data_IF_220248920524
#
_entry.id   IF_220248920524
#
_cell.length_a   1.000
_cell.length_b   1.000
_cell.length_c   1.000
_cell.angle_alpha   90.00
_cell.angle_beta   90.00
_cell.angle_gamma   90.00
#
_symmetry.space_group_name_H-M   'P 1'
#
loop_
_entity.id
_entity.type
_entity.pdbx_description
1 polymer ?
#
# COMPACT_ATOMS: atom_id res chain seq x y z
N UNK A 1 47.86 17.55 -5.15
CA UNK A 1 48.04 17.64 -6.62
C UNK A 1 46.66 18.44 -7.65
N UNK A 2 46.45 19.67 -7.83
CA UNK A 2 45.66 20.53 -8.23
C UNK A 2 45.63 19.98 -9.48
N UNK A 3 44.22 19.68 -10.42
CA UNK A 3 44.14 19.80 -11.72
C UNK A 3 42.71 20.58 -12.22
N UNK A 4 42.96 21.70 -12.35
CA UNK A 4 42.42 22.87 -12.88
C UNK A 4 41.86 22.00 -14.61
N UNK A 5 40.31 22.23 -15.19
CA UNK A 5 40.48 22.48 -16.59
C UNK A 5 39.22 23.43 -16.58
N UNK A 6 39.79 24.50 -17.49
CA UNK A 6 38.91 25.85 -17.23
C UNK A 6 38.95 25.52 -19.15
N UNK A 7 37.53 25.94 -19.51
CA UNK A 7 36.65 26.42 -20.74
C UNK A 7 37.68 26.12 -22.30
N UNK A 8 36.37 25.87 -22.99
CA UNK A 8 36.65 26.72 -24.27
C UNK A 8 34.57 26.99 -24.74
N UNK A 9 34.73 27.85 -24.58
CA UNK A 9 33.50 28.53 -25.96
C UNK A 9 33.64 29.08 -27.05
N UNK A 10 33.12 28.47 -27.94
CA UNK A 10 33.25 28.95 -29.78
C UNK A 10 31.86 29.34 -30.14
N UNK A 11 31.84 31.13 -30.70
CA UNK A 11 31.28 31.51 -30.95
C UNK A 11 31.28 31.52 -32.74
N UNK A 12 30.05 31.32 -33.09
CA UNK A 12 29.65 31.35 -34.31
C UNK A 12 29.18 32.60 -34.74
N UNK A 13 29.62 33.07 -35.55
CA UNK A 13 29.03 34.30 -36.19
C UNK A 13 28.25 33.78 -37.56
N UNK A 14 27.10 34.45 -37.48
CA UNK A 14 26.36 34.00 -38.81
C UNK A 14 25.96 36.06 -39.40
N UNK A 15 26.53 36.19 -40.64
CA UNK A 15 26.25 37.48 -41.32
C UNK A 15 24.84 37.80 -41.71
N UNK A 16 24.10 38.54 -41.15
CA UNK A 16 22.76 39.22 -41.43
C UNK A 16 23.31 40.13 -42.68
N UNK A 17 22.45 39.75 -43.76
CA UNK A 17 22.21 40.86 -45.29
C UNK A 17 21.23 41.70 -44.15
N UNK A 18 20.86 42.89 -44.61
CA UNK A 18 20.20 44.03 -44.76
C UNK A 18 19.41 43.77 -45.81
N UNK A 19 18.00 44.01 -46.08
CA UNK A 19 17.10 44.18 -46.97
C UNK A 19 16.23 45.69 -46.11
N UNK A 20 16.18 46.43 -46.74
CA UNK A 20 15.34 47.76 -46.56
C UNK A 20 13.97 48.22 -46.98
N UNK A 21 13.05 48.44 -46.89
CA UNK A 21 12.05 49.20 -47.36
C UNK A 21 10.77 49.37 -46.37
N UNK A 22 10.35 49.98 -45.84
CA UNK A 22 8.34 50.11 -45.28
C UNK A 22 8.70 50.65 -44.14
N UNK A 23 8.07 51.57 -43.94
CA UNK A 23 7.87 52.62 -42.98
C UNK A 23 6.42 52.63 -42.92
N UNK A 24 6.35 51.81 -41.66
CA UNK A 24 4.68 52.02 -40.83
C UNK A 24 4.91 52.25 -39.20
N UNK A 25 4.41 53.21 -38.66
CA UNK A 25 4.75 53.97 -37.49
C UNK A 25 4.13 52.64 -36.45
N UNK A 26 4.97 52.26 -35.53
CA UNK A 26 4.86 51.57 -34.18
C UNK A 26 4.66 52.24 -33.44
N UNK A 27 2.73 52.51 -32.90
CA UNK A 27 2.92 52.94 -31.76
C UNK A 27 3.53 52.47 -30.67
N UNK A 28 4.06 52.48 -29.32
CA UNK A 28 4.87 52.26 -28.14
C UNK A 28 4.37 51.76 -27.54
N UNK A 29 4.12 49.81 -27.62
CA UNK A 29 3.60 49.11 -26.53
C UNK A 29 3.89 49.18 -25.04
N UNK A 30 2.55 49.77 -24.17
CA UNK A 30 2.80 50.06 -23.33
C UNK A 30 3.34 48.98 -22.22
N UNK A 31 4.25 48.83 -21.58
CA UNK A 31 4.77 47.93 -20.52
C UNK A 31 3.15 47.78 -19.62
N UNK A 32 2.72 46.54 -20.09
CA UNK A 32 1.77 46.31 -18.94
C UNK A 32 2.78 45.66 -17.72
N UNK A 33 2.64 46.02 -16.86
CA UNK A 33 3.41 45.39 -15.33
C UNK A 33 2.67 44.38 -15.19
N UNK A 34 3.68 43.45 -15.30
CA UNK A 34 3.29 41.88 -14.64
C UNK A 34 2.36 42.03 -13.33
N UNK A 35 1.38 41.26 -13.21
CA UNK A 35 0.72 41.70 -12.07
C UNK A 35 1.54 41.00 -10.93
N UNK A 36 1.36 42.12 -10.06
CA UNK A 36 2.04 41.96 -8.85
C UNK A 36 1.37 40.18 -7.99
N UNK A 37 2.43 39.22 -7.75
CA UNK A 37 1.91 38.63 -7.43
C UNK A 37 1.64 38.41 -5.99
N UNK A 38 0.78 38.55 -5.63
CA UNK A 38 0.66 38.89 -3.91
C UNK A 38 1.32 37.78 -3.79
N UNK A 39 1.83 37.23 -2.67
CA UNK A 39 2.58 36.22 -1.96
C UNK A 39 1.08 35.63 -1.24
N UNK A 40 0.66 34.79 -1.92
CA UNK A 40 -0.50 34.03 -1.26
C UNK A 40 -0.06 33.33 0.09
N UNK A 41 -0.47 33.52 1.27
CA UNK A 41 0.36 32.90 2.25
C UNK A 41 -0.07 31.55 2.23
N UNK A 42 1.18 31.17 2.67
CA UNK A 42 1.55 29.69 2.46
C UNK A 42 0.74 28.66 3.49
N UNK A 43 -0.25 27.75 3.14
CA UNK A 43 -1.43 27.12 4.15
C UNK A 43 -0.67 26.18 4.04
N UNK A 44 -0.37 25.02 5.46
CA UNK A 44 0.15 23.68 5.67
C UNK A 44 -0.71 22.97 6.13
N UNK A 45 -1.18 21.99 6.45
CA UNK A 45 -1.73 21.57 8.04
C UNK A 45 -2.98 22.01 8.19
N UNK A 46 -3.68 22.63 7.33
CA UNK A 46 -4.82 23.68 7.40
C UNK A 46 -4.38 25.10 8.77
N UNK A 47 -3.07 25.37 8.33
CA UNK A 47 -2.52 26.50 9.24
C UNK A 47 -1.89 27.29 8.23
N UNK A 48 -2.12 28.99 8.02
CA UNK A 48 -1.41 30.03 7.72
C UNK A 48 0.00 29.84 8.37
N UNK A 49 0.81 29.31 7.43
CA UNK A 49 2.75 28.71 8.44
C UNK A 49 2.91 30.22 9.39
N UNK A 50 3.00 31.18 8.23
CA UNK A 50 3.42 32.93 8.74
C UNK A 50 3.38 33.27 10.46
N UNK A 51 1.98 32.84 10.41
CA UNK A 51 1.59 32.83 11.74
C UNK A 51 1.77 32.22 13.01
N UNK A 52 2.40 31.46 12.82
CA UNK A 52 3.39 30.81 13.77
C UNK A 52 5.25 30.69 13.63
N UNK A 53 5.78 30.56 15.04
CA UNK A 53 7.18 29.67 14.79
C UNK A 53 7.01 28.30 14.84
N UNK A 54 7.79 27.60 14.21
CA UNK A 54 7.90 26.39 13.87
C UNK A 54 9.13 25.43 14.05
N UNK A 55 8.99 24.62 14.94
CA UNK A 55 10.06 23.62 15.12
C UNK A 55 9.23 22.04 14.34
N UNK A 56 10.40 21.35 14.33
CA UNK A 56 10.03 20.30 13.28
C UNK A 56 11.35 18.93 14.11
N UNK A 57 10.72 18.02 13.49
CA UNK A 57 11.74 16.80 13.35
C UNK A 57 11.22 15.59 12.87
N UNK A 58 11.64 14.14 13.80
CA UNK A 58 11.11 13.04 13.55
C UNK A 58 11.26 11.99 14.46
N UNK A 59 10.34 11.22 15.31
CA UNK A 59 10.28 10.84 16.45
C UNK A 59 11.02 9.61 16.33
N UNK A 60 11.35 9.34 16.88
CA UNK A 60 12.98 8.57 17.29
C UNK A 60 12.84 7.14 18.47
N UNK A 61 13.17 5.97 18.02
CA UNK A 61 12.74 4.91 18.88
C UNK A 61 12.78 5.29 20.37
N UNK A 62 11.28 4.68 20.74
CA UNK A 62 10.96 5.01 22.32
C UNK A 62 10.76 6.50 22.62
N UNK A 63 10.04 7.15 21.92
CA UNK A 63 10.04 8.54 22.52
C UNK A 63 8.43 8.49 22.14
N UNK A 64 7.85 9.37 23.56
CA UNK A 64 6.45 8.94 23.35
C UNK A 64 6.19 10.73 23.20
N UNK A 65 4.85 10.95 23.03
CA UNK A 65 4.05 12.08 23.23
C UNK A 65 4.52 13.23 24.29
N UNK A 66 4.99 12.55 25.39
CA UNK A 66 5.88 13.27 26.33
C UNK A 66 7.14 13.92 26.22
N UNK A 67 7.91 13.00 25.58
CA UNK A 67 9.39 13.26 25.11
C UNK A 67 8.90 14.90 23.91
N UNK A 68 7.83 14.49 23.15
CA UNK A 68 8.21 15.58 21.81
C UNK A 68 7.54 16.86 22.92
N UNK A 69 6.68 16.59 23.70
CA UNK A 69 5.66 17.76 24.27
C UNK A 69 6.56 18.84 25.35
N UNK A 70 6.65 18.19 26.04
CA UNK A 70 7.54 18.56 27.55
C UNK A 70 8.53 19.95 27.78
N UNK A 71 9.84 19.43 26.44
CA UNK A 71 10.52 20.75 26.01
C UNK A 71 10.00 22.17 25.48
N UNK A 72 8.52 21.62 25.40
CA UNK A 72 7.44 22.59 24.26
C UNK A 72 7.26 23.39 25.63
N UNK A 73 7.34 22.79 26.77
CA UNK A 73 7.07 23.82 28.01
C UNK A 73 5.35 23.31 28.68
N UNK A 74 4.89 22.07 27.84
CA UNK A 74 3.46 21.58 28.57
C UNK A 74 3.27 20.77 30.01
N UNK A 75 3.06 20.74 30.57
CA UNK A 75 2.79 20.55 32.04
C UNK A 75 2.56 18.51 31.96
N UNK A 76 3.23 17.34 32.54
CA UNK A 76 2.34 16.64 32.39
C UNK A 76 0.81 16.18 32.46
N UNK A 77 0.02 16.43 33.34
CA UNK A 77 -0.79 16.79 33.34
C UNK A 77 -1.79 17.31 32.27
N UNK A 78 -1.34 18.28 31.35
CA UNK A 78 -1.89 18.62 30.02
C UNK A 78 -1.68 17.79 29.20
N UNK A 79 -0.31 16.94 29.15
CA UNK A 79 -0.31 16.07 28.18
C UNK A 79 -0.83 14.86 28.33
N UNK A 80 -1.33 14.08 29.21
CA UNK A 80 -1.98 13.31 29.47
C UNK A 80 -3.91 13.49 29.28
N UNK A 81 -3.99 15.40 29.41
CA UNK A 81 -5.18 15.60 28.86
C UNK A 81 -5.21 15.55 27.22
N UNK A 82 -4.50 16.30 26.65
CA UNK A 82 -4.56 16.17 24.87
C UNK A 82 -4.24 14.56 24.28
N UNK A 83 -4.04 13.56 25.33
CA UNK A 83 -3.62 11.96 24.84
C UNK A 83 -5.20 11.46 25.30
N UNK A 84 -5.67 11.71 26.18
CA UNK A 84 -7.30 11.79 26.72
C UNK A 84 -8.57 12.02 25.77
N UNK A 85 -8.72 13.03 24.95
CA UNK A 85 -8.86 13.91 24.31
C UNK A 85 -8.93 13.58 22.69
N UNK A 86 -7.54 12.96 22.78
CA UNK A 86 -7.23 12.38 21.20
C UNK A 86 -8.48 11.00 21.01
N UNK A 87 -8.61 10.43 22.10
CA UNK A 87 -9.76 9.23 21.54
C UNK A 87 -11.11 9.79 21.91
N UNK A 88 -12.04 8.64 20.78
CA UNK A 88 -11.10 7.63 20.27
C UNK A 88 -10.57 7.65 18.92
N UNK A 89 -10.50 9.11 18.54
CA UNK A 89 -10.33 9.00 16.90
C UNK A 89 -8.67 8.69 16.69
N UNK A 90 -7.74 8.84 18.19
CA UNK A 90 -6.75 8.83 17.53
C UNK A 90 -5.44 8.06 18.99
N UNK A 91 -5.13 6.98 18.84
CA UNK A 91 -4.06 6.36 19.73
C UNK A 91 -3.02 6.74 19.82
N UNK A 92 -2.46 7.65 20.79
CA UNK A 92 -0.79 8.33 20.65
C UNK A 92 0.23 7.33 21.02
N UNK A 93 -0.48 6.35 21.48
CA UNK A 93 0.74 5.20 21.46
C UNK A 93 0.97 4.21 20.11
N UNK A 94 -0.21 4.52 19.12
CA UNK A 94 0.14 4.52 17.61
C UNK A 94 1.36 5.07 17.04
N UNK A 95 2.28 5.89 17.40
CA UNK A 95 3.06 7.20 17.25
C UNK A 95 4.15 6.05 16.73
N UNK A 96 4.58 6.15 15.37
CA UNK A 96 5.83 5.58 14.90
C UNK A 96 7.25 6.45 15.04
N UNK A 97 8.09 5.43 15.13
CA UNK A 97 9.65 5.85 14.83
C UNK A 97 10.20 6.03 13.47
N UNK A 98 10.75 7.57 13.14
CA UNK A 98 10.56 7.70 11.75
C UNK A 98 9.64 8.25 10.86
N UNK A 99 8.70 9.25 12.01
CA UNK A 99 7.60 9.92 11.30
C UNK A 99 7.98 11.10 11.71
N UNK A 100 7.56 11.87 10.77
CA UNK A 100 8.06 13.79 10.84
C UNK A 100 6.68 13.96 11.91
N UNK A 101 7.20 15.05 12.84
CA UNK A 101 6.25 15.90 13.12
C UNK A 101 6.68 17.26 13.39
N UNK A 102 5.73 18.46 13.89
CA UNK A 102 5.84 20.04 13.81
C UNK A 102 4.86 20.28 15.08
N UNK A 103 5.93 21.29 15.77
CA UNK A 103 4.98 21.87 17.19
C UNK A 103 4.97 23.05 16.08
N UNK A 104 3.96 24.30 16.21
CA UNK A 104 3.66 25.44 15.92
C UNK A 104 3.42 25.90 17.61
N UNK A 105 4.12 27.26 17.36
CA UNK A 105 4.67 28.52 18.44
C UNK A 105 3.12 29.59 17.80
N UNK A 106 2.63 30.13 18.73
CA UNK A 106 1.85 31.52 18.70
C UNK A 106 2.74 32.23 18.44
N UNK A 107 3.23 33.56 17.18
CA UNK A 107 4.14 34.61 17.61
C UNK A 107 4.13 35.42 18.37
N UNK A 108 3.83 35.09 19.55
CA UNK A 108 3.68 36.04 20.69
C UNK A 108 4.63 36.12 21.76
N UNK A 109 4.87 37.07 22.85
CA UNK A 109 6.18 37.35 23.40
C UNK A 109 6.61 35.94 24.53
N UNK A 110 5.27 35.18 24.56
CA UNK A 110 5.58 33.23 25.48
C UNK A 110 6.07 32.69 24.52
N UNK A 111 5.93 32.75 23.09
CA UNK A 111 6.03 31.62 22.37
C UNK A 111 5.08 30.59 22.75
N UNK A 112 3.65 30.42 22.72
CA UNK A 112 2.94 29.55 23.35
C UNK A 112 2.51 28.47 22.33
N UNK A 113 2.96 27.16 22.49
CA UNK A 113 2.73 25.99 21.77
C UNK A 113 1.33 26.18 21.77
N UNK A 114 0.34 25.85 20.04
CA UNK A 114 -0.55 26.08 19.91
C UNK A 114 -1.28 24.98 19.40
N UNK A 115 -0.31 24.08 18.53
CA UNK A 115 -0.43 22.82 18.01
C UNK A 115 0.44 21.88 17.42
N UNK A 116 0.17 20.40 17.77
CA UNK A 116 1.26 19.66 17.58
C UNK A 116 0.92 18.77 16.15
N UNK A 117 1.78 18.55 15.04
CA UNK A 117 1.29 17.87 14.25
C UNK A 117 1.77 16.89 13.75
N UNK A 118 1.57 15.92 13.59
CA UNK A 118 2.18 13.97 13.82
C UNK A 118 1.63 13.73 12.16
N UNK A 119 2.79 13.30 11.37
CA UNK A 119 2.80 13.11 10.00
C UNK A 119 2.43 11.63 10.36
N UNK A 120 1.16 10.16 10.07
CA UNK A 120 1.25 9.44 10.24
C UNK A 120 1.74 8.70 9.12
N UNK A 121 1.24 9.26 8.13
CA UNK A 121 2.05 8.46 6.66
C UNK A 121 2.52 9.62 5.94
N UNK A 122 2.89 9.23 4.32
CA UNK A 122 2.94 10.39 3.43
C UNK A 122 1.60 11.52 3.22
N UNK A 123 0.40 10.92 3.31
CA UNK A 123 -0.63 11.89 2.89
C UNK A 123 -1.36 12.30 4.77
N UNK A 124 -1.62 11.10 5.48
CA UNK A 124 -2.33 11.52 6.54
C UNK A 124 -1.49 11.86 7.71
N UNK A 125 -2.37 13.08 8.29
CA UNK A 125 -1.72 13.58 9.39
C UNK A 125 -2.72 13.85 10.59
N UNK A 126 -2.53 13.76 11.97
CA UNK A 126 -2.97 13.92 13.28
C UNK A 126 -2.58 15.73 13.26
N UNK A 127 -3.19 16.67 14.03
CA UNK A 127 -3.14 17.83 14.52
C UNK A 127 -3.74 17.83 15.66
N UNK A 128 -3.01 18.10 16.94
CA UNK A 128 -3.63 18.48 17.98
C UNK A 128 -3.43 19.43 18.39
N UNK A 129 -4.68 20.50 18.93
CA UNK A 129 -4.72 21.71 19.48
C UNK A 129 -4.14 21.22 20.81
N UNK A 130 -3.02 22.11 21.48
CA UNK A 130 -1.97 22.32 22.67
C UNK A 130 -2.96 23.02 23.34
N UNK A 131 -3.88 23.66 23.19
CA UNK A 131 -4.80 24.72 24.10
C UNK A 131 -6.39 24.18 24.10
N UNK A 132 -6.63 24.56 25.52
CA UNK A 132 -8.29 23.74 25.41
C UNK A 132 -8.98 24.86 24.94
N UNK A 133 -10.03 24.22 24.28
CA UNK A 133 -10.29 22.90 24.34
C UNK A 133 -9.29 21.68 23.53
N UNK A 134 -8.82 20.50 24.54
CA UNK A 134 -8.21 19.97 23.76
C UNK A 134 -8.86 18.95 22.46
N UNK A 135 -7.89 18.48 21.61
CA UNK A 135 -9.02 17.67 20.68
C UNK A 135 -7.59 17.63 19.76
N UNK A 136 -8.49 16.32 18.92
CA UNK A 136 -7.30 15.97 17.55
C UNK A 136 -8.48 15.95 16.53
N UNK A 137 -7.37 16.82 14.98
CA UNK A 137 -8.15 16.28 13.80
C UNK A 137 -7.60 15.40 13.18
N UNK A 138 -7.98 14.47 12.71
CA UNK A 138 -7.42 13.82 11.81
C UNK A 138 -7.63 14.40 9.82
N UNK A 139 -6.77 14.49 9.38
CA UNK A 139 -6.72 14.89 8.11
C UNK A 139 -5.83 14.45 7.21
N UNK A 140 -6.01 14.66 5.67
CA UNK A 140 -5.07 14.63 4.09
C UNK A 140 -4.38 15.96 4.10
N UNK A 141 -3.41 15.84 3.73
CA UNK A 141 -2.30 16.80 2.75
C UNK A 141 -3.17 16.82 1.24
N UNK A 142 -3.29 18.16 1.11
CA UNK A 142 -3.90 17.61 -0.77
C UNK A 142 -3.38 17.63 -1.26
N UNK A 143 -3.68 16.14 -2.28
CA UNK A 143 -3.14 15.71 -3.26
C UNK A 143 -3.74 16.00 -4.38
N UNK A 144 -2.88 15.55 -5.53
CA UNK A 144 -3.61 15.45 -7.17
C UNK A 144 -3.18 14.21 -7.32
N UNK A 145 -4.54 13.62 -8.12
CA UNK A 145 -3.68 12.20 -8.37
C UNK A 145 -3.73 12.28 -10.33
N UNK A 146 -2.95 11.74 -10.51
CA UNK A 146 -2.52 11.59 -12.18
C UNK A 146 -2.63 10.19 -12.73
N UNK A 147 -3.17 9.52 -13.58
CA UNK A 147 -2.64 9.00 -14.76
C UNK A 147 -1.66 8.74 -15.19
N UNK A 148 -0.91 8.03 -15.23
CA UNK A 148 0.98 7.70 -16.02
C UNK A 148 0.06 6.52 -17.01
N UNK A 149 1.44 6.62 -17.89
CA UNK A 149 1.38 5.00 -18.96
C UNK A 149 2.67 4.90 -18.85
N UNK A 150 3.03 3.47 -18.61
CA UNK A 150 4.20 2.74 -18.59
C UNK A 150 4.48 2.02 -20.15
N UNK A 151 4.82 2.06 -21.02
CA UNK A 151 4.97 0.98 -22.18
C UNK A 151 6.66 0.25 -22.18
N UNK A 152 6.96 -0.70 -22.35
CA UNK A 152 8.38 -1.21 -22.59
C UNK A 152 8.36 -2.58 -22.77
N UNK A 153 9.93 -3.05 -23.21
CA UNK A 153 9.99 -4.38 -23.14
C UNK A 153 11.08 -4.64 -22.13
N UNK A 154 11.19 -5.89 -21.24
CA UNK A 154 12.05 -6.18 -20.04
C UNK A 154 13.43 -7.10 -21.06
N UNK A 155 14.40 -5.99 -20.69
CA UNK A 155 15.87 -5.94 -21.42
C UNK A 155 16.50 -7.07 -20.00
N UNK A 156 16.12 -6.35 -18.89
CA UNK A 156 17.27 -7.16 -17.73
C UNK A 156 16.38 -7.15 -16.29
N UNK A 157 16.10 -6.73 -15.91
CA UNK A 157 14.44 -6.92 -14.98
C UNK A 157 13.81 -5.57 -14.75
N UNK A 158 12.49 -6.08 -14.43
CA UNK A 158 11.07 -4.96 -14.40
C UNK A 158 11.30 -3.72 -14.22
N UNK A 159 11.71 -3.67 -12.80
CA UNK A 159 11.95 -2.20 -12.09
C UNK A 159 13.09 -1.39 -12.51
N UNK A 160 14.20 -2.09 -13.09
CA UNK A 160 15.21 -1.13 -13.72
C UNK A 160 14.66 -0.87 -15.76
N UNK A 161 13.45 -1.86 -16.55
CA UNK A 161 12.96 -1.25 -17.50
C UNK A 161 12.02 -0.61 -17.19
N UNK A 162 11.10 -0.09 -16.11
CA UNK A 162 10.13 0.95 -15.61
C UNK A 162 11.30 2.35 -15.45
N UNK A 163 11.81 2.32 -14.67
CA UNK A 163 12.76 3.11 -14.31
C UNK A 163 13.70 4.19 -15.92
N UNK A 164 13.82 3.18 -16.79
CA UNK A 164 14.43 3.87 -18.59
C UNK A 164 13.36 4.07 -19.13
N UNK A 165 11.96 3.86 -18.83
CA UNK A 165 10.68 4.64 -19.30
C UNK A 165 10.39 5.96 -18.54
N UNK A 166 10.68 5.80 -17.48
CA UNK A 166 10.84 7.17 -17.07
C UNK A 166 9.37 6.74 -15.35
N UNK A 167 8.82 5.57 -15.73
CA UNK A 167 7.80 5.06 -14.46
C UNK A 167 8.90 4.63 -12.96
N UNK A 168 7.81 4.87 -11.99
CA UNK A 168 8.66 4.72 -10.84
C UNK A 168 8.76 3.27 -10.89
N UNK A 169 10.15 2.74 -10.35
CA UNK A 169 10.96 1.27 -10.02
C UNK A 169 9.85 0.59 -9.17
N UNK A 170 8.99 1.28 -8.02
CA UNK A 170 8.09 0.72 -7.24
C UNK A 170 6.52 0.25 -8.16
N UNK A 171 6.66 0.30 -9.39
CA UNK A 171 5.18 0.14 -10.21
C UNK A 171 5.58 -1.42 -10.36
N UNK A 172 6.49 -1.76 -10.23
CA UNK A 172 6.79 -3.71 -10.24
C UNK A 172 6.32 -4.32 -8.91
N UNK A 173 6.03 -3.66 -7.99
CA UNK A 173 5.54 -4.50 -7.02
C UNK A 173 4.08 -4.46 -6.99
N UNK A 174 3.61 -3.09 -7.48
CA UNK A 174 2.41 -3.23 -8.06
C UNK A 174 1.67 -4.36 -8.79
N UNK A 175 2.87 -4.35 -10.06
CA UNK A 175 2.46 -5.54 -11.01
C UNK A 175 2.92 -6.58 -10.47
N UNK A 176 3.33 -6.66 -9.51
CA UNK A 176 3.58 -8.20 -9.26
C UNK A 176 2.28 -9.02 -7.96
N UNK A 177 1.65 -7.69 -7.30
CA UNK A 177 0.61 -7.65 -6.56
C UNK A 177 -0.60 -8.01 -7.52
N UNK A 178 -0.83 -7.32 -8.24
CA UNK A 178 -1.72 -7.47 -9.61
C UNK A 178 -1.93 -8.70 -9.90
N UNK A 179 -0.69 -9.42 -10.62
CA UNK A 179 -0.88 -10.84 -11.37
C UNK A 179 -0.14 -12.04 -10.06
N UNK A 180 -0.07 -11.31 -9.10
CA UNK A 180 0.55 -12.73 -8.30
C UNK A 180 0.34 -13.77 -8.27
N UNK A 181 -1.05 -14.25 -8.54
CA UNK A 181 -1.60 -15.56 -8.95
C UNK A 181 -1.51 -16.20 -10.12
N UNK A 182 -0.94 -15.50 -11.28
CA UNK A 182 -0.58 -15.60 -12.28
C UNK A 182 0.73 -15.55 -12.95
N UNK A 183 1.72 -14.76 -12.59
CA UNK A 183 2.67 -14.71 -12.76
C UNK A 183 3.75 -15.00 -11.71
N UNK A 184 4.91 -15.22 -11.87
CA UNK A 184 6.04 -15.60 -10.88
C UNK A 184 7.04 -14.39 -11.64
N UNK A 185 6.72 -13.36 -11.24
CA UNK A 185 7.48 -12.24 -11.44
C UNK A 185 9.36 -12.15 -11.00
N UNK A 186 9.88 -13.67 -10.56
CA UNK A 186 10.75 -14.27 -10.22
C UNK A 186 11.28 -14.86 -11.53
N UNK A 187 10.58 -14.85 -12.44
CA UNK A 187 10.99 -15.93 -13.60
C UNK A 187 10.62 -14.79 -14.85
N UNK A 188 10.19 -13.40 -14.68
CA UNK A 188 10.41 -12.84 -16.06
C UNK A 188 11.64 -13.03 -17.10
N UNK A 189 11.67 -12.82 -18.19
CA UNK A 189 12.64 -12.89 -19.04
C UNK A 189 12.28 -11.79 -20.19
N UNK A 190 13.80 -11.77 -20.90
CA UNK A 190 14.15 -11.07 -22.33
C UNK A 190 13.54 -10.86 -22.84
N UNK A 191 12.48 -9.79 -23.42
CA UNK A 191 11.46 -9.88 -24.67
C UNK A 191 9.92 -10.11 -23.93
N UNK A 192 9.51 -10.09 -23.05
CA UNK A 192 8.69 -10.19 -22.00
C UNK A 192 8.04 -8.15 -21.51
N UNK A 193 6.99 -7.78 -21.79
CA UNK A 193 6.61 -7.04 -22.67
C UNK A 193 5.07 -6.02 -21.22
N UNK A 194 5.30 -4.80 -21.44
CA UNK A 194 4.57 -4.25 -20.56
C UNK A 194 4.08 -3.32 -21.06
N UNK A 195 2.57 -2.54 -21.16
CA UNK A 195 1.60 -1.48 -21.12
C UNK A 195 0.77 -0.95 -20.10
N UNK A 196 1.58 -0.31 -19.15
CA UNK A 196 0.29 -0.46 -18.15
C UNK A 196 0.07 1.53 -17.90
N UNK A 197 -1.21 1.41 -17.24
CA UNK A 197 -1.77 2.85 -16.68
C UNK A 197 -1.79 2.77 -15.06
N UNK A 198 -1.34 3.78 -14.79
CA UNK A 198 -1.34 3.67 -12.98
C UNK A 198 -1.53 5.04 -12.42
N UNK A 199 -2.38 4.72 -11.42
CA UNK A 199 -2.53 6.16 -10.81
C UNK A 199 -0.95 6.79 -9.99
N UNK A 200 -0.75 7.91 -10.02
CA UNK A 200 0.52 8.39 -8.86
C UNK A 200 -0.51 9.28 -8.45
N UNK A 201 -0.73 9.11 -6.84
CA UNK A 201 -1.02 10.62 -5.71
C UNK A 201 0.50 11.56 -5.87
N UNK A 202 0.02 12.58 -5.71
CA UNK A 202 1.26 13.53 -5.38
C UNK A 202 0.79 14.85 -4.83
N UNK A 203 1.96 15.23 -4.18
CA UNK A 203 1.46 16.12 -2.62
C UNK A 203 2.66 17.42 -3.00
N UNK A 204 2.00 18.51 -3.20
CA UNK A 204 2.49 19.83 -3.09
C UNK A 204 3.92 19.36 -4.36
N UNK A 205 3.24 18.68 -5.62
CA UNK A 205 3.96 18.48 -6.59
C UNK A 205 5.28 17.57 -6.86
N UNK A 206 5.04 16.68 -5.62
CA UNK A 206 6.02 15.61 -5.53
C UNK A 206 5.46 14.13 -4.93
N UNK A 207 5.75 13.23 -5.75
CA UNK A 207 4.99 12.28 -5.80
C UNK A 207 5.28 11.16 -4.16
N UNK A 208 4.39 10.77 -4.00
CA UNK A 208 3.99 10.15 -2.72
C UNK A 208 3.34 8.65 -3.18
N UNK A 209 3.58 7.76 -1.78
CA UNK A 209 3.00 6.30 -2.09
C UNK A 209 3.52 5.64 -2.85
N UNK A 210 2.73 4.81 -3.45
CA UNK A 210 3.16 3.25 -4.12
C UNK A 210 1.99 3.94 -5.38
N UNK A 211 2.58 3.46 -6.87
CA UNK A 211 1.36 3.56 -7.55
C UNK A 211 0.54 2.49 -7.83
N UNK A 212 -0.92 3.14 -7.89
CA UNK A 212 -1.92 1.69 -8.26
C UNK A 212 -2.15 1.36 -9.60
N UNK A 213 -1.42 -0.09 -10.00
CA UNK A 213 -2.22 0.38 -11.53
C UNK A 213 -3.75 -0.06 -11.82
N UNK A 214 -3.87 1.01 -12.73
CA UNK A 214 -5.29 0.76 -13.26
C UNK A 214 -6.15 0.12 -14.46
N UNK A 215 -4.84 -0.12 -15.37
CA UNK A 215 -4.76 -1.27 -16.39
C UNK A 215 -3.82 -1.43 -16.46
N UNK A 216 -3.46 -2.77 -17.21
CA UNK A 216 -2.37 -3.51 -17.79
C UNK A 216 -2.28 -4.39 -18.84
N UNK A 217 -1.92 -4.31 -20.02
CA UNK A 217 -1.20 -5.22 -20.94
C UNK A 217 -0.10 -6.29 -20.46
N UNK A 218 0.30 -7.15 -19.99
CA UNK A 218 1.68 -7.77 -19.56
C UNK A 218 1.62 -9.16 -20.27
N UNK A 219 2.81 -8.93 -21.23
CA UNK A 219 2.85 -10.15 -21.98
C UNK A 219 4.16 -11.15 -21.68
N UNK A 220 3.95 -12.54 -21.29
CA UNK A 220 4.95 -13.36 -20.38
C UNK A 220 4.87 -14.54 -21.09
N UNK A 221 5.95 -15.07 -21.68
CA UNK A 221 6.15 -16.04 -22.20
C UNK A 221 5.35 -16.42 -23.60
N UNK A 222 5.10 -15.08 -24.80
CA UNK A 222 4.14 -15.25 -25.28
C UNK A 222 2.58 -15.68 -25.32
N UNK A 223 2.52 -14.93 -23.95
CA UNK A 223 0.82 -15.19 -23.44
C UNK A 223 0.64 -13.66 -23.14
N UNK A 224 -0.50 -13.19 -23.48
CA UNK A 224 -0.70 -12.25 -23.36
C UNK A 224 -2.20 -12.00 -22.36
N UNK A 225 -1.70 -11.07 -20.97
CA UNK A 225 -2.23 -11.54 -20.01
C UNK A 225 -2.97 -9.44 -19.76
N UNK A 226 -4.05 -9.65 -19.93
CA UNK A 226 -4.88 -8.58 -19.56
C UNK A 226 -5.02 -8.31 -17.71
N UNK A 227 -5.42 -6.91 -17.41
CA UNK A 227 -5.57 -6.55 -16.05
C UNK A 227 -6.74 -5.19 -16.34
N UNK A 228 -7.77 -5.39 -15.57
CA UNK A 228 -8.18 -4.12 -15.23
C UNK A 228 -9.05 -4.17 -13.93
N UNK A 229 -8.94 -2.88 -12.98
CA UNK A 229 -9.26 -2.38 -11.86
C UNK A 229 -10.47 -1.97 -12.10
N UNK A 230 -11.54 -2.76 -11.62
CA UNK A 230 -13.07 -1.78 -10.99
C UNK A 230 -13.36 -2.41 -9.56
N UNK A 231 -14.69 -1.90 -9.40
CA UNK A 231 -15.48 -2.43 -8.30
C UNK A 231 -17.25 -2.63 -8.59
N UNK A 232 -16.91 -3.97 -8.45
CA UNK A 232 -18.48 -4.70 -8.17
C UNK A 232 -19.48 -4.59 -7.59
N UNK A 233 -18.75 -3.24 -6.23
CA UNK A 233 -19.21 -3.63 -4.90
C UNK A 233 -18.80 -3.82 -4.08
N UNK A 234 -18.06 -4.84 -4.00
CA UNK A 234 -17.41 -5.77 -2.60
C UNK A 234 -15.81 -4.82 -2.86
N UNK A 235 -15.73 -3.85 -3.22
CA UNK A 235 -13.90 -3.31 -3.09
C UNK A 235 -13.68 -3.56 -4.56
N UNK A 236 -12.40 -2.57 -4.73
CA UNK A 236 -11.74 -2.06 -6.01
C UNK A 236 -10.96 -3.90 -6.00
N UNK A 237 -10.65 -4.61 -6.96
CA UNK A 237 -10.44 -5.92 -7.50
C UNK A 237 -10.09 -5.92 -9.22
N UNK A 238 -9.24 -6.78 -9.49
CA UNK A 238 -8.51 -6.98 -11.02
C UNK A 238 -9.23 -7.98 -12.07
N UNK A 239 -9.71 -7.74 -12.62
CA UNK A 239 -9.91 -8.93 -13.85
C UNK A 239 -9.41 -8.84 -15.13
N UNK A 240 -9.40 -9.67 -15.54
CA UNK A 240 -9.30 -10.09 -17.52
C UNK A 240 -10.51 -9.05 -18.11
N UNK A 241 -10.20 -9.00 -19.71
CA UNK A 241 -11.05 -8.58 -20.45
C UNK A 241 -12.45 -9.41 -20.02
N UNK A 242 -12.14 -10.74 -20.16
CA UNK A 242 -13.54 -11.44 -20.10
C UNK A 242 -14.55 -11.59 -18.57
N UNK A 243 -13.86 -10.50 -17.55
CA UNK A 243 -14.47 -10.58 -16.66
C UNK A 243 -14.09 -11.46 -15.23
N UNK A 244 -13.21 -12.62 -15.64
CA UNK A 244 -12.55 -12.92 -14.90
C UNK A 244 -11.48 -12.56 -13.69
N UNK A 245 -11.70 -13.11 -12.13
CA UNK A 245 -10.42 -12.34 -11.45
C UNK A 245 -9.52 -13.08 -11.51
N UNK A 246 -8.11 -12.15 -11.58
CA UNK A 246 -7.39 -12.02 -11.66
C UNK A 246 -6.42 -13.18 -10.26
N UNK A 247 -7.15 -12.78 -9.32
CA UNK A 247 -7.10 -12.97 -7.74
C UNK A 247 -7.96 -14.96 -7.78
N UNK A 248 -6.77 -16.11 -7.34
CA UNK A 248 -7.27 -16.73 -6.99
C UNK A 248 -7.95 -17.14 -5.71
N UNK A 249 -9.17 -17.91 -5.39
CA UNK A 249 -9.98 -17.91 -4.60
C UNK A 249 -9.31 -17.99 -2.79
N UNK A 250 -7.94 -18.50 -3.37
CA UNK A 250 -7.46 -19.09 -1.84
C UNK A 250 -5.77 -18.64 -1.90
N UNK A 251 -5.03 -18.22 -1.05
CA UNK A 251 -3.51 -17.78 -0.89
C UNK A 251 -2.88 -19.20 -0.85
N UNK A 252 -1.97 -19.76 -1.00
CA UNK A 252 -1.06 -20.56 -1.21
C UNK A 252 -0.60 -20.58 0.55
N UNK A 253 -0.33 -19.87 1.38
CA UNK A 253 0.23 -20.02 2.59
C UNK A 253 -0.70 -18.62 3.63
N UNK A 254 -1.20 -19.44 4.72
CA UNK A 254 -1.51 -18.30 5.34
C UNK A 254 -0.40 -17.03 6.54
N UNK A 255 0.37 -17.41 6.30
CA UNK A 255 1.52 -16.74 7.15
C UNK A 255 2.92 -16.69 5.97
N UNK A 256 3.07 -15.13 5.66
CA UNK A 256 4.47 -14.66 5.04
C UNK A 256 5.85 -14.97 6.09
N UNK A 257 6.63 -15.11 4.49
CA UNK A 257 8.04 -15.71 4.87
C UNK A 257 8.36 -17.02 5.63
N UNK A 258 7.47 -17.44 5.68
CA UNK A 258 7.05 -19.05 6.57
C UNK A 258 7.88 -20.15 6.07
N UNK A 259 8.25 -21.04 6.57
CA UNK A 259 8.68 -22.63 5.94
C UNK A 259 7.82 -23.62 6.03
N UNK A 260 7.84 -24.21 5.66
CA UNK A 260 7.13 -25.30 6.02
C UNK A 260 7.59 -26.21 6.57
N UNK A 261 7.34 -26.78 7.77
CA UNK A 261 7.82 -27.75 8.79
C UNK A 261 7.17 -29.44 8.37
N UNK A 262 6.20 -29.59 8.26
CA UNK A 262 5.64 -30.35 8.25
C UNK A 262 4.48 -30.32 7.29
N UNK A 263 4.34 -31.37 6.18
CA UNK A 263 3.46 -31.27 4.98
C UNK A 263 2.26 -32.47 5.75
N UNK A 264 1.00 -32.54 4.94
CA UNK A 264 -0.03 -33.03 4.85
C UNK A 264 0.26 -34.84 4.60
N UNK A 265 -0.14 -35.74 5.82
CA UNK A 265 0.33 -36.94 5.86
C UNK A 265 -0.62 -37.95 6.51
N UNK A 266 -1.07 -38.53 5.68
CA UNK A 266 -2.08 -39.63 6.30
C UNK A 266 -0.86 -40.80 7.29
N UNK A 267 0.10 -40.71 7.36
CA UNK A 267 0.93 -41.89 8.20
C UNK A 267 2.36 -41.34 8.35
N UNK A 268 2.18 -39.81 9.83
CA UNK A 268 3.14 -39.33 10.10
C UNK A 268 3.08 -40.27 11.87
N UNK A 269 4.28 -40.57 11.98
CA UNK A 269 4.75 -40.35 13.57
C UNK A 269 4.80 -38.55 13.95
N UNK A 270 3.88 -39.06 15.30
CA UNK A 270 3.41 -37.86 16.41
C UNK A 270 4.49 -37.89 17.30
N UNK A 271 5.34 -36.87 17.26
CA UNK A 271 6.54 -37.00 18.41
C UNK A 271 6.03 -36.93 19.84
N UNK A 272 5.01 -35.54 20.08
CA UNK A 272 4.04 -35.80 21.03
C UNK A 272 3.70 -36.78 21.51
N UNK A 273 2.63 -37.47 21.15
CA UNK A 273 2.17 -38.60 21.07
C UNK A 273 2.54 -40.19 21.22
N UNK A 274 3.65 -40.10 20.71
CA UNK A 274 4.50 -41.21 20.17
C UNK A 274 4.08 -42.23 19.42
N UNK A 275 2.89 -42.50 18.33
CA UNK A 275 2.94 -43.06 17.59
C UNK A 275 2.42 -42.31 16.64
N UNK A 276 1.96 -43.42 15.38
CA UNK A 276 1.39 -42.81 13.99
C UNK A 276 0.45 -42.01 14.34
N UNK A 277 0.22 -41.08 13.50
CA UNK A 277 -1.26 -40.08 13.54
C UNK A 277 -1.33 -39.09 12.43
N UNK A 278 -2.18 -39.61 11.32
CA UNK A 278 -2.20 -38.69 10.51
C UNK A 278 -2.27 -36.95 10.54
N UNK A 279 -1.34 -36.45 9.80
CA UNK A 279 -1.43 -35.24 9.92
C UNK A 279 -2.22 -34.20 8.96
N UNK A 280 -3.24 -33.89 9.05
CA UNK A 280 -4.20 -33.70 7.90
C UNK A 280 -4.41 -32.20 8.02
N UNK A 281 -3.27 -31.66 7.71
CA UNK A 281 -2.82 -30.19 7.56
C UNK A 281 -1.49 -30.17 7.18
N UNK A 282 -1.22 -28.91 6.82
CA UNK A 282 0.21 -28.45 6.79
C UNK A 282 0.61 -27.35 7.74
N UNK A 283 1.74 -27.71 8.58
CA UNK A 283 2.65 -26.73 9.48
C UNK A 283 3.63 -25.64 8.95
N UNK A 284 3.34 -24.45 9.16
CA UNK A 284 4.03 -23.49 8.78
C UNK A 284 4.99 -22.51 9.86
N UNK A 285 5.77 -22.76 10.13
CA UNK A 285 6.96 -22.14 10.74
C UNK A 285 6.94 -20.79 10.56
N UNK A 286 7.21 -20.24 11.91
CA UNK A 286 7.41 -18.54 12.00
C UNK A 286 7.24 -18.06 13.52
N UNK A 287 8.17 -16.86 13.12
CA UNK A 287 8.06 -16.22 15.11
C UNK A 287 6.87 -16.55 15.42
N UNK A 288 7.03 -16.77 17.19
CA UNK A 288 5.79 -15.82 17.62
C UNK A 288 5.18 -14.41 17.52
N UNK A 289 3.95 -14.34 17.03
CA UNK A 289 3.38 -13.05 17.16
C UNK A 289 3.40 -12.49 15.55
N UNK A 290 3.70 -13.72 14.25
CA UNK A 290 3.34 -13.50 13.25
C UNK A 290 2.30 -13.03 12.90
N UNK A 291 1.73 -12.08 11.72
CA UNK A 291 0.39 -12.42 11.41
C UNK A 291 -0.20 -13.64 10.58
N UNK A 292 -1.19 -14.29 11.21
CA UNK A 292 -1.64 -15.13 10.47
C UNK A 292 -3.23 -14.56 9.67
N UNK A 293 -3.19 -14.83 8.07
CA UNK A 293 -4.08 -13.78 7.20
C UNK A 293 -5.06 -15.14 7.09
N UNK A 294 -6.20 -14.70 7.06
CA UNK A 294 -7.16 -15.82 5.94
C UNK A 294 -6.64 -16.02 4.24
N UNK A 295 -6.86 -16.78 3.94
CA UNK A 295 -6.51 -17.33 2.66
C UNK A 295 -7.09 -17.63 1.91
N UNK A 296 -8.32 -16.91 2.21
CA UNK A 296 -9.96 -16.46 1.34
C UNK A 296 -10.99 -15.54 2.03
N UNK A 297 -11.76 -15.14 1.02
CA UNK A 297 -12.92 -14.33 1.51
C UNK A 297 -14.07 -15.92 2.29
N UNK A 298 -14.51 -15.30 3.45
CA UNK A 298 -15.14 -16.02 4.34
C UNK A 298 -16.48 -15.43 5.45
N UNK A 299 -16.82 -16.31 5.96
CA UNK A 299 -17.26 -16.38 7.37
C UNK A 299 -16.63 -16.94 8.61
N UNK A 300 -16.30 -16.26 9.52
CA UNK A 300 -15.58 -17.26 11.02
C UNK A 300 -16.34 -17.73 10.89
N UNK A 301 -16.46 -19.12 11.01
CA UNK A 301 -17.36 -20.30 11.80
C UNK A 301 -17.02 -20.75 12.83
N UNK A 302 -15.88 -20.68 13.59
CA UNK A 302 -15.15 -20.80 15.07
C UNK A 302 -14.12 -20.19 15.51
N UNK A 303 -14.04 -19.53 16.64
CA UNK A 303 -13.03 -19.06 16.99
C UNK A 303 -12.66 -19.05 18.52
N UNK A 304 -12.33 -20.15 18.85
CA UNK A 304 -12.37 -21.25 20.23
C UNK A 304 -10.87 -21.90 20.72
N UNK A 305 -10.85 -22.52 21.58
CA UNK A 305 -9.58 -23.16 22.29
C UNK A 305 -9.94 -24.36 22.50
N UNK A 306 -9.20 -25.66 22.01
CA UNK A 306 -9.21 -26.76 22.31
C UNK A 306 -8.14 -27.73 22.36
N UNK A 307 -8.11 -27.84 23.98
CA UNK A 307 -6.53 -28.68 24.27
C UNK A 307 -5.10 -29.65 23.00
N UNK A 308 -5.84 -29.58 22.07
CA UNK A 308 -5.45 -30.47 21.08
C UNK A 308 -5.27 -29.21 19.88
N UNK A 309 -5.85 -27.97 19.53
CA UNK A 309 -5.55 -27.18 18.79
C UNK A 309 -5.42 -26.40 19.00
N UNK A 310 -4.92 -25.54 20.51
CA UNK A 310 -4.85 -24.49 21.12
C UNK A 310 -5.57 -23.43 20.79
N UNK A 311 -5.19 -22.06 20.68
CA UNK A 311 -6.49 -21.26 20.31
C UNK A 311 -6.22 -21.45 18.57
N UNK A 312 -7.57 -21.54 17.47
CA UNK A 312 -7.34 -21.54 16.62
C UNK A 312 -8.86 -20.80 15.83
N UNK A 313 -8.90 -20.32 14.65
CA UNK A 313 -10.04 -19.50 13.98
C UNK A 313 -10.10 -20.85 12.43
N UNK A 314 -11.78 -20.76 12.47
CA UNK A 314 -12.22 -22.09 11.26
C UNK A 314 -12.55 -20.87 10.55
N UNK A 315 -12.71 -20.66 9.42
CA UNK A 315 -13.76 -20.18 8.31
C UNK A 315 -14.10 -20.95 7.56
N UNK A 316 -15.23 -20.38 6.79
CA UNK A 316 -16.40 -21.11 5.84
C UNK A 316 -16.02 -20.05 4.81
N UNK A 317 -15.88 -20.28 4.02
CA UNK A 317 -15.73 -19.50 2.59
C UNK A 317 -16.75 -19.58 1.74
N UNK A 318 -17.48 -20.98 1.57
CA UNK A 318 -18.53 -21.17 0.71
C UNK A 318 -19.18 -22.73 0.85
N UNK A 319 -20.01 -23.13 -0.03
CA UNK A 319 -20.21 -24.36 0.47
C UNK A 319 -19.58 -25.88 0.32
N UNK A 320 -18.46 -25.45 -0.67
CA UNK A 320 -17.23 -26.49 -0.94
C UNK A 320 -16.27 -26.49 0.04
N UNK A 321 -15.70 -24.71 0.04
CA UNK A 321 -14.49 -24.74 1.10
C UNK A 321 -14.35 -24.29 2.59
N UNK A 322 -13.46 -24.90 3.31
CA UNK A 322 -13.33 -24.37 4.82
C UNK A 322 -11.50 -24.40 5.38
N UNK A 323 -11.51 -23.80 5.97
CA UNK A 323 -9.96 -23.52 6.66
C UNK A 323 -10.29 -23.28 7.93
N UNK A 324 -8.79 -23.37 8.34
CA UNK A 324 -8.84 -23.56 9.89
C UNK A 324 -7.27 -23.50 10.05
N UNK A 325 -6.86 -22.51 11.13
CA UNK A 325 -5.47 -22.36 11.69
C UNK A 325 -5.76 -22.10 12.97
N UNK A 326 -4.07 -23.27 13.72
CA UNK A 326 -4.17 -23.86 14.91
C UNK A 326 -3.48 -23.14 15.96
N UNK A 327 -3.09 -23.91 16.38
CA UNK A 327 -2.01 -23.05 17.48
C UNK A 327 -1.42 -21.42 17.88
N UNK A 328 -2.53 -20.39 17.36
CA UNK A 328 -2.90 -19.30 17.64
C UNK A 328 -1.86 -18.74 19.29
N UNK A 329 -1.43 -17.66 19.13
CA UNK A 329 -0.62 -16.76 20.37
C UNK A 329 -2.39 -15.77 20.96
N UNK A 330 -2.92 -15.13 19.92
CA UNK A 330 -3.85 -14.29 19.56
C UNK A 330 -4.61 -14.46 18.52
N UNK A 331 -6.07 -14.53 18.95
CA UNK A 331 -7.08 -14.27 17.84
C UNK A 331 -7.70 -12.81 17.79
N UNK A 332 -7.60 -12.50 16.45
CA UNK A 332 -8.17 -11.55 16.12
C UNK A 332 -9.80 -11.13 15.66
N UNK A 333 -10.53 -12.53 15.17
CA UNK A 333 -11.78 -12.32 14.90
C UNK A 333 -12.48 -13.08 15.55
N UNK A 334 -13.88 -12.42 15.49
CA UNK A 334 -14.73 -13.23 16.07
C UNK A 334 -16.08 -14.04 15.17
N UNK A 335 -16.58 -15.11 16.39
CA UNK A 335 -17.47 -15.86 15.01
C UNK A 335 -18.85 -14.68 14.64
N UNK A 336 -19.28 -15.66 13.44
CA UNK A 336 -19.75 -14.65 12.60
C UNK A 336 -19.59 -13.42 11.89
N UNK A 337 -17.97 -13.11 11.95
CA UNK A 337 -17.30 -12.07 11.61
C UNK A 337 -16.77 -12.42 10.29
N UNK A 338 -17.24 -11.71 8.97
CA UNK A 338 -17.06 -11.67 7.67
C UNK A 338 -15.40 -10.93 7.58
N UNK A 339 -14.38 -12.11 7.18
CA UNK A 339 -13.24 -11.87 6.47
C UNK A 339 -12.78 -11.81 5.12
N UNK A 340 -11.76 -11.09 4.88
CA UNK A 340 -11.43 -10.82 3.41
C UNK A 340 -9.94 -11.61 3.54
N UNK A 341 -9.86 -11.88 1.86
CA UNK A 341 -8.65 -13.17 1.88
C UNK A 341 -7.17 -11.83 2.24
N UNK A 342 -6.16 -12.21 2.76
CA UNK A 342 -4.95 -11.90 3.02
C UNK A 342 -5.86 -10.65 4.65
N UNK A 343 -6.77 -10.75 4.98
CA UNK A 343 -7.35 -9.97 6.27
C UNK A 343 -6.34 -10.99 7.66
N UNK A 344 -5.74 -10.04 8.64
CA UNK A 344 -5.53 -10.54 9.63
C UNK A 344 -6.56 -11.30 10.63
N UNK A 345 -6.06 -13.04 10.97
CA UNK A 345 -7.29 -13.05 12.00
C UNK A 345 -6.57 -13.88 13.17
N UNK A 346 -5.68 -13.50 13.04
CA UNK A 346 -4.60 -13.93 14.60
C UNK A 346 -3.09 -13.38 14.91
N UNK A 347 -2.03 -14.25 15.15
CA UNK A 347 -1.40 -14.59 15.14
C UNK A 347 -0.47 -15.60 15.52
N UNK A 348 0.81 -15.50 14.84
CA UNK A 348 1.58 -17.39 15.40
C UNK A 348 2.02 -17.46 16.84
N UNK A 349 1.58 -18.96 16.94
CA UNK A 349 2.09 -19.10 18.68
C UNK A 349 2.24 -20.54 18.89
N UNK A 350 2.42 -21.10 19.83
CA UNK A 350 2.20 -22.27 20.19
C UNK A 350 0.97 -23.15 21.44
N UNK A 351 -0.02 -22.69 21.03
CA UNK A 351 -0.63 -23.21 22.03
C UNK A 351 -0.94 -24.38 21.97
N UNK A 352 -1.72 -25.14 22.95
CA UNK A 352 -2.19 -26.58 22.53
C UNK A 352 -0.95 -27.38 22.42
N UNK A 353 -1.20 -28.90 21.63
CA UNK A 353 -0.39 -29.70 21.41
C UNK A 353 0.40 -28.99 20.37
N UNK A 354 1.40 -28.52 20.51
CA UNK A 354 2.60 -27.90 19.11
C UNK A 354 3.84 -28.29 20.46
N UNK A 355 4.73 -28.28 19.12
CA UNK A 355 6.00 -28.30 19.70
C UNK A 355 6.77 -27.71 19.27
N UNK A 356 6.36 -25.80 18.87
CA UNK A 356 7.24 -24.82 18.94
C UNK A 356 6.08 -24.01 17.69
N UNK A 357 6.54 -22.83 17.70
CA UNK A 357 5.63 -21.79 17.37
C UNK A 357 5.61 -21.74 15.48
N UNK A 358 4.49 -22.19 15.27
CA UNK A 358 3.98 -22.41 13.62
C UNK A 358 2.62 -22.30 14.17
N UNK A 359 1.68 -22.28 12.32
CA UNK A 359 0.63 -22.34 12.20
C UNK A 359 0.65 -23.97 11.54
N UNK A 360 -0.54 -24.50 11.96
CA UNK A 360 -0.79 -25.57 11.80
C UNK A 360 -2.20 -25.62 10.54
N UNK A 361 -2.21 -25.29 9.82
CA UNK A 361 -2.99 -24.94 8.49
C UNK A 361 -3.95 -26.41 7.64
N UNK A 362 -5.17 -26.07 8.16
CA UNK A 362 -6.30 -27.20 7.32
C UNK A 362 -6.84 -26.12 6.55
N UNK A 363 -6.92 -27.59 4.89
CA UNK A 363 -7.76 -27.15 4.22
C UNK A 363 -9.08 -28.38 4.01
N UNK A 364 -10.45 -27.89 3.88
CA UNK A 364 -11.59 -29.03 3.52
C UNK A 364 -12.13 -28.72 2.07
N UNK A 365 -12.63 -29.41 1.62
CA UNK A 365 -12.99 -29.21 0.10
C UNK A 365 -14.41 -30.51 0.41
N UNK A 366 -15.51 -30.03 0.21
CA UNK A 366 -16.96 -30.83 0.56
C UNK A 366 -16.77 -31.48 1.69
N UNK A 367 -16.28 -31.00 3.08
CA UNK A 367 -16.18 -31.56 4.20
C UNK A 367 -15.29 -32.86 4.24
N UNK A 368 -14.43 -32.96 3.76
CA UNK A 368 -13.03 -33.43 3.46
C UNK A 368 -11.88 -32.81 3.76
N UNK A 369 -11.07 -32.76 4.57
CA UNK A 369 -9.36 -32.56 4.92
C UNK A 369 -8.65 -32.92 3.62
N UNK A 370 -8.00 -32.12 3.02
CA UNK A 370 -7.11 -32.38 1.47
C UNK A 370 -5.88 -31.45 2.19
N UNK A 371 -4.83 -32.07 0.98
CA UNK A 371 -3.67 -31.27 0.95
C UNK A 371 -3.94 -30.05 -0.17
N UNK A 372 -4.00 -28.97 0.45
CA UNK A 372 -4.19 -27.74 -0.05
C UNK A 372 -3.12 -27.47 -0.84
N UNK A 373 -2.08 -28.09 -1.16
CA UNK A 373 -1.01 -27.91 -2.11
C UNK A 373 -0.71 -28.64 -3.32
N UNK A 374 -1.61 -29.09 -3.21
CA UNK A 374 -1.93 -30.22 -4.15
C UNK A 374 -3.66 -29.71 -4.98
N UNK A 375 -3.99 -28.96 -4.47
CA UNK A 375 -5.36 -28.56 -5.02
C UNK A 375 -5.15 -27.39 -5.86
N UNK A 376 -5.58 -27.43 -6.86
CA UNK A 376 -5.53 -26.17 -7.78
C UNK A 376 -7.08 -25.38 -7.52
N UNK A 377 -7.20 -24.16 -6.99
CA UNK A 377 -8.15 -23.72 -6.79
C UNK A 377 -8.56 -22.27 -8.68
N UNK A 378 -9.97 -22.51 -8.14
CA UNK A 378 -10.19 -21.49 -9.36
C UNK A 378 -10.10 -20.33 -8.99
N UNK A 379 -10.21 -19.31 -9.98
CA UNK A 379 -9.84 -17.78 -9.50
C UNK A 379 -11.39 -17.37 -8.63
N UNK A 380 -11.15 -16.25 -8.22
CA UNK A 380 -12.11 -16.18 -7.06
C UNK A 380 -13.42 -15.27 -8.01
N UNK A 381 -14.27 -14.60 -7.41
CA UNK A 381 -15.58 -14.65 -8.50
C UNK A 381 -15.56 -13.67 -9.18
N UNK A 382 -15.26 -14.02 -10.54
CA UNK A 382 -15.99 -12.95 -11.43
C UNK A 382 -16.66 -12.00 -11.46
N UNK A 383 -16.66 -11.01 -12.67
CA UNK A 383 -17.43 -9.83 -12.68
C UNK A 383 -18.93 -10.69 -12.79
N UNK A 384 -19.51 -9.59 -11.85
CA UNK A 384 -21.36 -10.21 -11.96
C UNK A 384 -21.89 -10.23 -13.04
N UNK A 385 -23.10 -10.60 -13.29
CA UNK A 385 -24.04 -10.65 -14.27
C UNK A 385 -24.65 -8.90 -14.99
N UNK A 386 -24.56 -8.49 -13.65
CA UNK A 386 -25.44 -6.95 -13.07
C UNK A 386 -24.36 -6.17 -13.52
N UNK A 387 -23.25 -6.38 -13.43
CA UNK A 387 -22.25 -5.36 -13.20
C UNK A 387 -21.62 -5.78 -14.91
N UNK A 388 -21.29 -6.72 -15.69
CA UNK A 388 -20.61 -7.15 -16.29
C UNK A 388 -20.79 -5.95 -17.82
N UNK A 389 -21.80 -5.03 -17.86
CA UNK A 389 -22.31 -4.17 -19.28
C UNK A 389 -21.19 -2.98 -18.58
N UNK A 390 -21.42 -2.14 -17.68
CA UNK A 390 -20.90 -1.26 -16.69
C UNK A 390 -19.19 -1.34 -16.60
N UNK A 391 -18.74 -2.91 -16.54
CA UNK A 391 -17.21 -3.20 -16.95
C UNK A 391 -16.39 -3.21 -18.10
N UNK A 392 -17.44 -3.61 -18.91
CA UNK A 392 -16.96 -4.15 -20.50
C UNK A 392 -16.58 -2.35 -21.19
N UNK A 393 -17.82 -1.56 -20.74
CA UNK A 393 -17.99 0.15 -20.78
C UNK A 393 -16.52 1.05 -20.37
N UNK A 394 -16.32 0.20 -18.95
CA UNK A 394 -14.67 0.55 -18.09
C UNK A 394 -13.74 0.15 -19.26
N UNK A 395 -13.73 -0.80 -19.49
CA UNK A 395 -12.25 -2.37 -20.40
C UNK A 395 -12.32 -1.09 -21.23
N UNK A 396 -13.04 -0.66 -22.84
CA UNK A 396 -13.38 0.05 -23.46
C UNK A 396 -12.76 1.64 -23.16
N UNK A 397 -13.37 2.02 -22.60
CA UNK A 397 -12.72 3.42 -22.24
C UNK A 397 -11.33 3.01 -21.50
N UNK A 398 -10.76 2.32 -20.61
CA UNK A 398 -9.30 2.18 -20.68
C UNK A 398 -8.37 1.71 -21.85
N UNK A 399 -9.15 1.45 -22.84
CA UNK A 399 -8.44 0.66 -23.76
C UNK A 399 -7.80 1.42 -24.65
N UNK A 400 -8.91 2.37 -25.26
CA UNK A 400 -9.00 4.07 -25.53
C UNK A 400 -8.08 4.74 -24.96
N UNK A 401 -7.98 4.89 -23.73
CA UNK A 401 -7.19 5.76 -22.81
C UNK A 401 -5.42 5.12 -23.25
N UNK A 402 -5.51 4.11 -23.30
CA UNK A 402 -4.16 3.23 -23.73
C UNK A 402 -3.10 3.95 -25.03
N UNK A 403 -4.37 3.63 -25.79
CA UNK A 403 -4.43 4.13 -26.98
C UNK A 403 -3.96 5.26 -27.39
N UNK A 404 -4.63 6.32 -26.80
CA UNK A 404 -4.39 7.58 -27.02
C UNK A 404 -3.69 8.85 -26.14
N UNK A 405 -3.21 8.11 -25.10
CA UNK A 405 -1.92 8.23 -23.84
C UNK A 405 -0.89 8.38 -24.79
N UNK A 406 0.19 9.93 -25.38
CA UNK A 406 1.24 9.15 -25.74
C UNK A 406 2.18 8.89 -24.28
N UNK A 407 2.89 8.07 -24.73
CA UNK A 407 4.08 7.71 -23.96
C UNK A 407 5.08 9.00 -23.57
N UNK A 408 5.00 9.66 -22.56
CA UNK A 408 5.81 10.64 -22.13
C UNK A 408 7.48 9.94 -22.59
N UNK A 409 8.44 10.73 -23.53
CA UNK A 409 9.89 10.56 -23.85
C UNK A 409 10.52 11.34 -22.87
#
# INVERSE_FOLDING_TARGET
MKFNWLQRWCVGIIAITLIQCGSNDITPFSHSEAPDTVDQPVERFGLIWEHFAVDSGTVRSGQSLSHLLSPAGLSASAIVQIAEASQPDYDVRSMKSGNAWWLAFRNDSAATPAYFIYQRNAIDYAKFQLEAPFGVQLAQLPTDTIIERAKGVIEQALYVDLERVGAPSSLALAMASVYAWTVDFSRLQKGDAFDVLYERTYVAGEPKGMPRVVACHFQHRGKDLTAYRYNQGEGMDYFDEQGQSLRKAFLKAPVEFSRISSRYNLKRFHPVLNRTKAHLGTDYAAPKGTPIVSVGDGVVSKSSYTKGNGKYVKIRHNGTYETQYLHMSKRAVSVGERVRQGQVIGYVGSTGLATGPHVCFRFWKNGKQVDHLREEFPPSTPIKEDALADFEQTVEQLRLAIDSMHIAR
#
